data_IF_956168329129
#
_entry.id   IF_956168329129
#
_cell.length_a   1.000
_cell.length_b   1.000
_cell.length_c   1.000
_cell.angle_alpha   90.00
_cell.angle_beta   90.00
_cell.angle_gamma   90.00
#
_symmetry.space_group_name_H-M   'P 1'
#
loop_
_entity.id
_entity.type
_entity.pdbx_description
1 polymer ?
#
# COMPACT_ATOMS: atom_id res chain seq x y z
N UNK A 1 4.94 -4.68 -2.11
CA UNK A 1 5.64 -4.56 -3.53
C UNK A 1 4.17 -3.78 -3.80
N UNK A 2 4.97 -2.71 -5.11
CA UNK A 2 4.00 -1.99 -5.48
C UNK A 2 3.35 -2.16 -6.72
N UNK A 3 3.84 -4.07 -7.11
CA UNK A 3 2.90 -4.41 -8.63
C UNK A 3 2.79 -6.12 -8.52
N UNK A 4 2.21 -7.07 -8.58
CA UNK A 4 2.18 -8.24 -8.75
C UNK A 4 1.66 -8.44 -9.96
N UNK A 5 2.62 -9.48 -11.10
CA UNK A 5 2.69 -10.00 -11.71
C UNK A 5 1.82 -11.77 -11.60
N UNK A 6 1.12 -11.73 -13.20
CA UNK A 6 0.40 -13.07 -13.33
C UNK A 6 0.60 -13.87 -14.50
N UNK A 7 0.04 -14.68 -14.73
CA UNK A 7 0.22 -14.98 -16.29
C UNK A 7 -0.57 -16.32 -16.26
N UNK A 8 -1.50 -15.86 -17.31
CA UNK A 8 -2.32 -17.14 -17.78
C UNK A 8 -2.39 -18.32 -18.25
N UNK A 9 -2.75 -19.55 -17.82
CA UNK A 9 -2.09 -20.59 -18.32
C UNK A 9 -2.75 -21.34 -19.79
N UNK A 10 -3.91 -20.28 -19.99
CA UNK A 10 -4.73 -20.33 -21.37
C UNK A 10 -4.97 -18.98 -21.71
N UNK A 11 -5.54 -18.99 -22.83
CA UNK A 11 -6.10 -17.62 -23.29
C UNK A 11 -7.32 -17.33 -22.69
N UNK A 12 -6.93 -16.42 -22.02
CA UNK A 12 -8.63 -15.55 -21.51
C UNK A 12 -8.86 -13.88 -21.94
N UNK A 13 -10.09 -14.02 -21.70
CA UNK A 13 -10.30 -12.52 -22.00
C UNK A 13 -10.29 -11.55 -20.47
N UNK A 14 -10.06 -10.31 -20.83
CA UNK A 14 -10.41 -9.53 -19.20
C UNK A 14 -10.83 -7.89 -19.89
N UNK A 15 -11.78 -7.65 -19.38
CA UNK A 15 -12.41 -6.21 -20.01
C UNK A 15 -12.57 -6.34 -21.70
N UNK A 16 -12.55 -7.07 -22.39
CA UNK A 16 -12.95 -6.80 -23.59
C UNK A 16 -11.72 -7.44 -24.40
N UNK A 17 -10.59 -7.50 -23.75
CA UNK A 17 -9.12 -8.05 -24.62
C UNK A 17 -8.95 -9.02 -24.39
N UNK A 18 -8.41 -10.05 -25.46
CA UNK A 18 -7.44 -11.62 -25.61
C UNK A 18 -6.37 -10.70 -24.79
N UNK A 19 -5.87 -11.96 -23.64
CA UNK A 19 -4.66 -11.95 -23.70
C UNK A 19 -4.58 -13.23 -23.42
N UNK A 20 -3.13 -13.83 -24.27
CA UNK A 20 -2.92 -14.80 -24.86
C UNK A 20 -2.03 -15.51 -23.63
N UNK A 21 -1.70 -17.13 -23.27
CA UNK A 21 -1.79 -17.64 -22.86
C UNK A 21 0.18 -16.80 -22.52
N UNK A 22 0.59 -17.55 -21.47
CA UNK A 22 2.19 -17.07 -21.52
C UNK A 22 2.03 -15.40 -21.28
N UNK A 23 1.36 -14.47 -21.32
CA UNK A 23 1.38 -13.21 -21.22
C UNK A 23 1.83 -12.85 -20.05
N UNK A 24 2.88 -11.81 -19.90
CA UNK A 24 3.06 -11.00 -18.43
C UNK A 24 1.90 -10.06 -18.52
N UNK A 25 1.15 -10.22 -17.12
CA UNK A 25 0.09 -9.75 -16.47
C UNK A 25 0.18 -8.59 -15.54
N UNK A 26 0.41 -7.54 -15.67
CA UNK A 26 0.74 -7.06 -14.43
C UNK A 26 -0.19 -6.14 -13.63
N UNK A 27 -0.07 -6.17 -12.32
CA UNK A 27 -1.46 -5.76 -11.41
C UNK A 27 -0.74 -4.57 -10.66
N UNK A 28 -0.88 -3.36 -11.10
CA UNK A 28 -0.42 -2.12 -10.11
C UNK A 28 -1.00 -1.87 -8.50
N UNK A 29 -0.60 -2.49 -7.68
CA UNK A 29 -1.26 -1.81 -6.58
C UNK A 29 -1.13 -0.21 -6.40
N UNK A 30 0.10 0.15 -6.55
CA UNK A 30 0.62 1.66 -7.01
C UNK A 30 -0.76 2.14 -7.23
N UNK A 31 -0.64 2.19 -8.54
CA UNK A 31 -1.40 2.56 -9.44
C UNK A 31 -2.88 2.95 -9.27
N UNK A 32 -3.09 1.64 -8.39
CA UNK A 32 -4.70 1.09 -8.39
C UNK A 32 -5.09 2.00 -6.87
N UNK A 33 -4.04 1.99 -5.74
CA UNK A 33 -4.28 2.44 -4.90
C UNK A 33 -4.16 4.50 -4.41
N UNK A 34 -3.73 4.83 -5.92
CA UNK A 34 -3.50 6.43 -5.97
C UNK A 34 -4.71 6.95 -7.28
N UNK A 35 -5.55 6.17 -7.48
CA UNK A 35 -6.67 6.42 -8.35
C UNK A 35 -7.55 7.43 -8.29
N UNK A 36 -7.67 8.52 -8.84
CA UNK A 36 -8.57 9.29 -8.20
C UNK A 36 -10.34 8.67 -8.77
N UNK A 37 -10.04 7.95 -9.25
CA UNK A 37 -11.42 6.69 -9.44
C UNK A 37 -11.95 5.99 -8.72
N UNK A 38 -11.39 5.79 -7.37
CA UNK A 38 -11.52 5.73 -6.39
C UNK A 38 -11.17 6.22 -4.88
N UNK A 39 -10.60 7.28 -5.09
CA UNK A 39 -9.98 7.94 -3.80
C UNK A 39 -9.53 9.16 -4.36
N UNK A 40 -10.90 9.76 -3.50
CA UNK A 40 -10.51 11.77 -3.62
C UNK A 40 -9.06 12.03 -2.99
N UNK A 41 -8.15 12.76 -3.38
CA UNK A 41 -7.17 13.25 -3.09
C UNK A 41 -6.12 12.37 -2.31
N UNK A 42 -5.73 11.05 -3.49
CA UNK A 42 -5.43 9.72 -3.13
C UNK A 42 -4.02 9.72 -2.84
N UNK A 43 -3.26 11.05 -2.81
CA UNK A 43 -1.77 11.21 -2.26
C UNK A 43 -1.98 11.95 -0.41
N UNK A 44 -3.14 12.79 -0.53
CA UNK A 44 -3.31 13.17 1.04
C UNK A 44 -3.37 11.88 1.93
N UNK A 45 -2.50 12.25 3.41
CA UNK A 45 -2.54 11.63 4.09
C UNK A 45 -3.97 11.06 5.25
N UNK A 46 -4.95 10.76 4.83
CA UNK A 46 -6.30 10.56 5.42
C UNK A 46 -7.07 9.18 6.06
N UNK A 47 -6.47 9.35 7.21
CA UNK A 47 -6.76 7.72 8.11
C UNK A 47 -8.20 7.93 7.99
N UNK A 48 -9.25 8.63 8.01
CA UNK A 48 -10.67 8.63 8.14
C UNK A 48 -10.85 7.94 6.96
N UNK A 49 -10.18 7.67 5.77
CA UNK A 49 -10.37 6.95 4.52
C UNK A 49 -10.99 5.58 4.60
N UNK A 50 -10.41 5.08 5.75
CA UNK A 50 -10.61 3.47 6.43
C UNK A 50 -11.91 3.87 7.24
N UNK A 51 -12.62 4.32 7.79
CA UNK A 51 -13.56 4.28 8.74
C UNK A 51 -14.77 3.66 7.76
N UNK A 52 -15.62 2.71 8.78
CA UNK A 52 -16.46 1.51 8.19
C UNK A 52 -17.31 2.77 7.03
N UNK A 53 -18.01 3.46 6.99
CA UNK A 53 -18.92 3.68 6.23
C UNK A 53 -17.93 3.91 4.75
N UNK A 54 -16.98 5.17 5.01
CA UNK A 54 -16.29 5.44 3.74
C UNK A 54 -16.07 3.77 3.11
N UNK A 55 -14.97 3.09 3.49
CA UNK A 55 -14.67 1.67 2.96
C UNK A 55 -15.64 1.03 2.55
N UNK A 56 -16.83 0.44 2.96
CA UNK A 56 -18.00 0.27 2.18
C UNK A 56 -18.81 1.28 0.93
N UNK A 57 -18.20 2.23 0.74
CA UNK A 57 -18.30 2.78 -0.80
C UNK A 57 -17.59 2.41 -1.65
N UNK A 58 -16.43 1.81 -1.50
CA UNK A 58 -15.38 1.67 -2.55
C UNK A 58 -15.40 0.10 -2.33
N UNK A 59 -15.13 -0.56 -3.95
CA UNK A 59 -15.24 -2.08 -4.68
C UNK A 59 -13.86 -2.54 -3.83
N UNK A 60 -14.56 -3.58 -3.49
CA UNK A 60 -13.77 -4.63 -2.97
C UNK A 60 -12.24 -4.77 -3.31
N UNK A 61 -12.17 -4.49 -5.05
CA UNK A 61 -10.65 -4.53 -5.23
C UNK A 61 -9.73 -3.03 -5.29
N UNK A 62 -10.43 -2.29 -5.28
CA UNK A 62 -9.68 -0.77 -4.82
C UNK A 62 -8.70 -0.94 -4.10
N UNK A 63 -8.48 -1.82 -3.27
CA UNK A 63 -7.33 -2.22 -2.00
C UNK A 63 -6.85 -3.33 -1.86
N UNK A 64 -5.85 -3.73 -2.30
CA UNK A 64 -5.23 -4.93 -2.08
C UNK A 64 -3.84 -5.14 -2.29
N UNK A 65 -3.52 -4.57 -0.72
CA UNK A 65 -1.63 -3.80 -0.93
C UNK A 65 -1.25 -5.47 -0.09
N UNK A 66 -1.80 -6.61 0.06
CA UNK A 66 -1.41 -7.92 0.01
C UNK A 66 -1.73 -8.91 -0.95
N UNK A 67 -2.09 -8.23 -2.17
CA UNK A 67 -2.71 -9.19 -3.19
C UNK A 67 -4.09 -9.44 -2.85
N UNK A 68 -4.57 -10.42 -3.66
CA UNK A 68 -5.65 -10.80 -3.74
C UNK A 68 -6.08 -12.72 -4.11
N UNK A 69 -7.24 -13.40 -3.66
CA UNK A 69 -7.55 -14.39 -4.07
C UNK A 69 -6.10 -15.55 -3.52
N UNK A 70 -6.42 -16.48 -4.29
CA UNK A 70 -5.21 -17.87 -3.78
C UNK A 70 -3.90 -17.50 -3.80
N UNK A 71 -3.58 -16.49 -4.05
CA UNK A 71 -2.17 -16.24 -4.19
C UNK A 71 -1.64 -14.60 -3.21
N UNK A 72 -2.96 -14.61 -2.66
CA UNK A 72 -2.78 -13.42 -1.82
C UNK A 72 -1.24 -13.93 -0.37
N UNK A 73 -0.94 -12.85 -0.01
CA UNK A 73 0.00 -12.87 1.10
C UNK A 73 -0.19 -13.58 2.59
N UNK A 74 1.03 -14.91 2.84
CA UNK A 74 0.58 -15.24 3.54
C UNK A 74 0.82 -14.60 5.05
N UNK A 75 1.42 -13.73 4.73
CA UNK A 75 2.24 -13.20 5.72
C UNK A 75 1.21 -11.83 6.32
N UNK A 76 -0.20 -11.47 5.72
CA UNK A 76 -0.86 -10.21 6.31
C UNK A 76 -0.68 -10.24 6.95
N UNK A 77 -1.71 -11.09 8.20
CA UNK A 77 -1.91 -11.28 9.65
C UNK A 77 -0.62 -10.93 10.08
N UNK A 78 0.47 -11.46 9.92
CA UNK A 78 1.87 -11.30 11.12
C UNK A 78 2.18 -10.06 10.47
N UNK A 79 2.32 -9.32 9.41
CA UNK A 79 2.68 -8.07 9.33
C UNK A 79 2.02 -6.86 9.49
N UNK A 80 0.58 -7.04 9.70
CA UNK A 80 -0.45 -6.25 10.13
C UNK A 80 0.10 -6.17 11.88
N UNK A 81 -0.04 -7.36 12.40
CA UNK A 81 0.16 -7.13 14.21
C UNK A 81 1.47 -6.52 14.18
N UNK A 82 2.26 -7.04 13.68
CA UNK A 82 3.83 -6.35 13.76
C UNK A 82 4.08 -4.90 13.93
N UNK A 83 3.26 -3.87 12.21
CA UNK A 83 2.71 -2.70 12.09
C UNK A 83 2.40 -2.01 13.42
N UNK A 84 0.95 -2.51 13.93
CA UNK A 84 0.22 -2.30 14.75
C UNK A 84 1.30 -1.93 16.21
N UNK A 85 1.52 -3.18 16.70
CA UNK A 85 2.17 -3.26 17.54
C UNK A 85 3.70 -1.93 17.91
N UNK A 86 4.54 -2.13 16.80
CA UNK A 86 5.67 -1.20 16.36
C UNK A 86 5.07 0.06 16.54
N UNK A 87 4.43 0.55 15.94
CA UNK A 87 3.53 1.93 15.89
C UNK A 87 2.75 2.28 17.02
N UNK A 88 2.16 1.64 17.39
CA UNK A 88 1.41 1.76 19.56
C UNK A 88 2.41 1.65 20.25
N UNK A 89 3.09 1.18 20.65
CA UNK A 89 4.48 1.15 21.03
C UNK A 89 5.38 2.16 20.80
N UNK A 90 5.86 2.61 19.79
CA UNK A 90 6.37 4.35 19.52
C UNK A 90 5.59 5.31 19.93
N UNK A 91 4.29 4.98 19.27
CA UNK A 91 3.70 6.61 19.87
C UNK A 91 3.23 6.48 20.87
N UNK A 92 3.30 5.63 22.09
CA UNK A 92 3.04 6.12 23.93
C UNK A 92 4.20 6.63 24.32
N UNK A 93 5.42 6.34 23.73
CA UNK A 93 6.69 6.86 24.34
C UNK A 93 7.16 7.61 24.12
N UNK A 94 7.34 8.11 22.22
CA UNK A 94 8.30 9.15 21.35
C UNK A 94 6.54 9.88 20.78
N UNK A 95 7.73 10.96 20.25
CA UNK A 95 6.79 11.73 19.05
C UNK A 95 8.12 11.72 18.27
N UNK A 96 8.19 11.18 16.63
CA UNK A 96 8.66 11.76 15.82
C UNK A 96 8.40 12.78 14.60
N UNK A 97 9.27 13.87 14.61
CA UNK A 97 8.71 14.67 13.95
C UNK A 97 10.40 14.66 12.93
N UNK A 98 9.73 14.54 11.16
CA UNK A 98 10.38 14.61 10.20
C UNK A 98 11.15 16.08 9.88
N UNK A 99 12.33 15.80 9.58
CA UNK A 99 13.50 16.95 9.96
C UNK A 99 13.67 17.87 8.48
N UNK A 100 13.15 17.09 7.42
CA UNK A 100 13.38 17.83 6.47
C UNK A 100 12.25 18.39 5.74
N UNK A 101 11.77 19.93 5.09
CA UNK A 101 10.80 20.56 4.48
C UNK A 101 10.49 20.00 3.42
N UNK A 102 11.50 18.90 2.77
CA UNK A 102 11.34 18.69 1.05
C UNK A 102 10.46 17.20 1.46
N UNK A 103 9.50 17.31 0.81
CA UNK A 103 9.00 15.87 0.40
C UNK A 103 10.12 14.76 0.04
N UNK A 104 9.90 13.58 0.72
CA UNK A 104 11.03 12.14 -0.04
C UNK A 104 11.33 11.80 -0.91
N UNK A 105 11.84 11.27 -2.09
CA UNK A 105 11.22 10.54 -2.75
C UNK A 105 11.36 8.85 -2.53
N UNK A 106 10.53 7.90 -3.04
CA UNK A 106 10.54 6.66 -2.95
C UNK A 106 11.02 6.20 -4.68
N UNK A 107 11.91 4.97 -4.25
CA UNK A 107 12.32 3.90 -5.14
C UNK A 107 11.76 2.87 -4.97
N UNK A 108 11.15 2.83 -6.47
CA UNK A 108 10.02 1.32 -6.46
C UNK A 108 11.93 0.08 -6.70
N UNK A 109 11.55 -0.86 -6.00
CA UNK A 109 12.49 -2.01 -6.49
C UNK A 109 11.23 -3.23 -5.90
N UNK A 110 11.92 -4.06 -5.45
CA UNK A 110 10.54 -5.55 -5.35
C UNK A 110 9.59 -5.22 -3.97
N UNK A 111 10.21 -3.85 -3.25
CA UNK A 111 9.53 -3.17 -2.06
C UNK A 111 9.77 -1.91 -2.32
N UNK A 112 8.64 -1.28 -1.89
CA UNK A 112 9.03 0.57 -2.12
C UNK A 112 9.20 0.98 -0.37
N UNK A 113 10.40 1.47 -0.96
CA UNK A 113 11.21 2.43 0.37
C UNK A 113 12.03 3.93 0.10
N UNK A 114 11.73 4.63 1.10
CA UNK A 114 12.15 6.29 0.98
C UNK A 114 13.97 5.89 0.06
N UNK A 115 14.29 6.45 -0.74
CA UNK A 115 15.22 6.48 -1.82
C UNK A 115 16.66 6.92 -0.32
N UNK A 116 16.67 7.72 0.38
CA UNK A 116 17.37 8.44 1.31
C UNK A 116 16.54 7.91 2.59
N UNK A 117 17.41 7.79 3.81
CA UNK A 117 17.30 7.89 5.01
C UNK A 117 16.35 8.74 5.71
N UNK A 118 15.52 8.55 6.15
CA UNK A 118 14.32 9.64 6.26
C UNK A 118 15.25 9.68 8.25
N UNK A 119 15.71 11.21 8.06
CA UNK A 119 15.82 11.85 9.23
C UNK A 119 14.63 12.10 10.37
N UNK A 120 14.59 11.92 11.23
CA UNK A 120 13.33 12.05 12.45
C UNK A 120 14.25 12.77 13.42
N UNK A 121 13.57 13.14 14.13
CA UNK A 121 13.74 13.92 15.69
C UNK A 121 12.96 13.49 16.58
N UNK A 122 13.75 12.76 17.39
CA UNK A 122 12.47 12.17 18.44
C UNK A 122 12.68 12.84 19.67
N UNK A 123 11.14 12.98 19.96
CA UNK A 123 11.33 13.25 21.79
C UNK A 123 10.49 12.19 22.67
N UNK A 124 10.99 12.06 23.48
CA UNK A 124 9.96 11.31 24.73
C UNK A 124 8.63 12.42 25.11
N UNK A 125 7.25 11.46 24.99
CA UNK A 125 6.65 12.16 25.58
C UNK A 125 5.90 11.88 27.23
N UNK A 126 7.43 11.29 28.02
CA UNK A 126 7.10 11.09 29.78
C UNK A 126 7.95 12.60 30.02
N UNK A 127 8.77 14.01 29.35
CA UNK A 127 9.38 14.95 29.84
C UNK A 127 8.18 16.12 29.67
#
# INVERSE_FOLDING_TARGET
VYTLFREPKVDVRLGGYRIPRGSAVMLSQWAVHRSERWYSEPDAFDPDRWLPERRAERPRFAYFPFGAGPRHCIGKHLAMLEAQLILGTVAQEYELDYVRDEPFELRGSLTMHPEEPMGMRIRSRSE
#
